data_IF_462089362624
#
_entry.id   IF_462089362624
#
_cell.length_a   1.000
_cell.length_b   1.000
_cell.length_c   1.000
_cell.angle_alpha   90.00
_cell.angle_beta   90.00
_cell.angle_gamma   90.00
#
_symmetry.space_group_name_H-M   'P 1'
#
loop_
_entity.id
_entity.type
_entity.pdbx_description
1 polymer ?
#
# COMPACT_ATOMS: atom_id res chain seq x y z
N UNK A 1 27.53 -15.78 13.52
CA UNK A 1 25.90 -16.48 13.36
C UNK A 1 25.19 -15.92 14.55
N UNK A 2 25.68 -15.87 15.64
CA UNK A 2 24.87 -15.92 16.90
C UNK A 2 24.26 -14.54 16.94
N UNK A 3 24.55 -13.54 16.62
CA UNK A 3 24.46 -12.02 15.99
C UNK A 3 23.36 -11.78 15.38
N UNK A 4 23.64 -12.42 14.20
CA UNK A 4 22.38 -12.56 13.38
C UNK A 4 20.99 -12.86 14.09
N UNK A 5 21.39 -14.05 14.67
CA UNK A 5 20.19 -14.99 15.34
C UNK A 5 19.64 -13.85 16.03
N UNK A 6 19.84 -13.08 17.17
CA UNK A 6 19.61 -12.00 18.06
C UNK A 6 19.57 -10.51 16.76
N UNK A 7 19.85 -10.08 15.68
CA UNK A 7 19.01 -9.29 15.12
C UNK A 7 17.99 -9.70 14.55
N UNK A 8 17.48 -11.40 13.98
CA UNK A 8 16.40 -11.54 13.68
C UNK A 8 15.17 -11.27 14.52
N UNK A 9 15.76 -11.92 16.11
CA UNK A 9 14.43 -11.50 17.03
C UNK A 9 14.53 -10.44 17.29
N UNK A 10 15.28 -9.42 17.19
CA UNK A 10 14.97 -7.72 17.16
C UNK A 10 14.03 -7.19 16.24
N UNK A 11 14.06 -8.24 14.67
CA UNK A 11 12.83 -7.67 13.85
C UNK A 11 11.78 -8.41 14.07
N UNK A 12 11.26 -9.46 14.48
CA UNK A 12 10.41 -10.03 15.27
C UNK A 12 9.61 -9.04 15.91
N UNK A 13 10.50 -8.29 16.98
CA UNK A 13 9.64 -7.66 18.29
C UNK A 13 9.71 -6.17 17.74
N UNK A 14 10.04 -6.12 16.59
CA UNK A 14 9.63 -4.52 16.17
C UNK A 14 8.56 -4.84 15.22
N UNK A 15 7.99 -5.96 14.87
CA UNK A 15 6.98 -6.34 14.20
C UNK A 15 5.77 -6.51 15.11
N UNK A 16 6.26 -6.74 15.85
CA UNK A 16 5.28 -6.96 17.06
C UNK A 16 4.76 -5.87 17.78
N UNK A 17 5.94 -5.37 17.97
CA UNK A 17 5.80 -4.06 18.64
C UNK A 17 5.12 -3.13 18.09
N UNK A 18 5.21 -2.60 17.06
CA UNK A 18 4.09 -1.98 15.88
C UNK A 18 2.45 -2.43 16.07
N UNK A 19 2.02 -3.49 16.21
CA UNK A 19 0.71 -3.95 16.59
C UNK A 19 0.08 -3.38 17.60
N UNK A 20 0.47 -2.32 18.08
CA UNK A 20 -0.36 -1.20 18.77
C UNK A 20 0.29 0.08 19.00
N UNK A 21 -0.57 0.69 19.09
CA UNK A 21 -0.11 2.33 19.17
C UNK A 21 1.26 2.84 20.84
N UNK A 22 0.21 1.71 21.22
CA UNK A 22 1.54 2.03 22.50
C UNK A 22 2.85 1.67 22.90
N UNK A 23 2.88 0.26 21.88
CA UNK A 23 4.25 -0.38 21.94
C UNK A 23 4.97 -0.40 20.78
N UNK A 24 4.40 0.71 19.68
CA UNK A 24 4.59 1.15 18.35
C UNK A 24 6.15 1.76 18.70
N UNK A 25 6.81 3.05 19.20
CA UNK A 25 7.57 3.15 19.62
C UNK A 25 9.07 2.31 19.93
N UNK A 26 8.44 1.16 21.00
CA UNK A 26 9.72 0.45 21.77
C UNK A 26 9.50 -0.87 19.95
N UNK A 27 8.53 -0.88 19.58
CA UNK A 27 8.73 -1.66 18.21
C UNK A 27 9.70 -0.83 17.12
N UNK A 28 9.46 0.22 17.03
CA UNK A 28 10.34 0.90 15.66
C UNK A 28 12.14 1.19 16.29
N UNK A 29 12.48 1.05 17.71
CA UNK A 29 13.87 1.10 18.62
C UNK A 29 14.25 -0.16 18.36
N UNK A 30 13.27 -1.25 18.51
CA UNK A 30 13.77 -2.54 18.29
C UNK A 30 14.50 -3.13 17.10
N UNK A 31 13.69 -1.92 15.77
CA UNK A 31 13.94 -2.44 14.49
C UNK A 31 15.32 -1.92 13.99
N UNK A 32 15.35 -0.60 15.17
CA UNK A 32 17.07 0.22 14.51
C UNK A 32 17.56 -0.33 15.79
N UNK A 33 17.75 -1.46 16.67
CA UNK A 33 18.94 -1.93 17.07
C UNK A 33 18.98 -3.45 16.44
N UNK A 34 17.81 -4.13 15.72
CA UNK A 34 18.80 -5.28 14.81
C UNK A 34 19.22 -4.45 13.87
N UNK A 35 19.04 -3.89 13.46
CA UNK A 35 19.73 -3.25 11.92
C UNK A 35 21.34 -2.98 12.11
N UNK A 36 21.33 -2.53 13.03
CA UNK A 36 22.70 -1.86 13.63
C UNK A 36 23.03 -3.21 13.71
N UNK A 37 23.03 -4.11 14.83
CA UNK A 37 23.59 -5.60 15.10
C UNK A 37 23.70 -6.28 13.57
N UNK A 38 22.95 -6.32 12.65
CA UNK A 38 23.41 -6.96 11.22
C UNK A 38 24.57 -6.19 10.56
N UNK A 39 24.36 -5.07 10.62
CA UNK A 39 25.40 -3.76 9.67
C UNK A 39 27.01 -4.47 10.54
N UNK A 40 26.80 -4.14 11.95
CA UNK A 40 27.65 -4.20 12.52
C UNK A 40 28.77 -5.88 12.79
N UNK A 41 27.41 -6.36 12.39
CA UNK A 41 28.39 -8.04 12.13
C UNK A 41 28.49 -8.33 10.97
N UNK A 42 28.07 -8.06 10.16
CA UNK A 42 29.04 -7.87 8.90
C UNK A 42 30.00 -6.93 8.13
N UNK A 43 30.18 -5.91 9.13
CA UNK A 43 31.19 -5.44 8.50
C UNK A 43 32.56 -6.45 9.77
N UNK A 44 32.19 -6.90 10.57
CA UNK A 44 33.34 -7.62 11.84
C UNK A 44 33.45 -8.89 11.17
N UNK A 45 32.40 -9.55 10.40
CA UNK A 45 32.69 -11.10 9.95
C UNK A 45 33.17 -11.31 8.99
N UNK A 46 33.18 -10.60 7.53
CA UNK A 46 33.54 -10.40 6.52
C UNK A 46 34.46 -9.76 6.27
N UNK A 47 35.54 -10.31 5.18
CA UNK A 47 36.89 -9.83 4.52
C UNK A 47 35.72 -8.38 4.19
N UNK A 48 36.43 -7.07 4.42
CA UNK A 48 35.84 -5.84 4.17
C UNK A 48 37.02 -5.33 3.15
N UNK A 49 36.71 -5.07 1.70
CA UNK A 49 37.91 -5.02 0.82
C UNK A 49 37.89 -2.74 0.64
N UNK A 50 36.98 -2.77 0.62
CA UNK A 50 37.34 -1.26 1.21
C UNK A 50 36.40 -0.13 2.16
N UNK A 51 36.86 -0.68 3.48
CA UNK A 51 35.82 0.51 4.70
C UNK A 51 35.42 1.91 3.91
N UNK A 52 36.23 2.37 3.02
CA UNK A 52 35.81 3.70 2.83
C UNK A 52 34.85 4.13 1.89
N UNK A 53 35.26 2.79 1.01
CA UNK A 53 33.98 3.26 -0.29
C UNK A 53 32.93 2.99 0.45
N UNK A 54 32.57 1.82 1.30
CA UNK A 54 31.31 0.89 1.65
C UNK A 54 30.86 2.36 3.18
N UNK A 55 31.74 3.15 3.66
CA UNK A 55 31.36 4.26 4.47
C UNK A 55 30.63 5.08 3.79
N UNK A 56 31.59 5.55 2.25
CA UNK A 56 31.07 6.57 1.37
C UNK A 56 29.14 6.37 1.52
N UNK A 57 29.13 5.29 0.59
CA UNK A 57 27.88 4.38 -0.14
C UNK A 57 26.84 4.22 1.13
N UNK A 58 27.26 4.03 2.02
CA UNK A 58 26.23 4.29 3.44
C UNK A 58 26.06 5.81 3.97
N UNK A 59 26.93 6.48 3.70
CA UNK A 59 26.82 8.09 4.30
C UNK A 59 25.65 8.59 2.84
N UNK A 60 25.99 8.22 1.69
CA UNK A 60 25.31 9.05 0.39
C UNK A 60 23.93 8.47 1.06
N UNK A 61 23.44 7.03 1.00
CA UNK A 61 22.02 6.50 0.99
C UNK A 61 21.40 7.11 2.34
N UNK A 62 21.83 7.03 3.12
CA UNK A 62 21.48 7.64 4.38
C UNK A 62 21.21 9.04 4.60
N UNK A 63 22.84 10.20 3.92
CA UNK A 63 21.75 11.13 3.74
C UNK A 63 20.69 11.55 2.85
N UNK A 64 20.47 10.98 1.93
CA UNK A 64 19.23 10.96 1.07
C UNK A 64 18.28 10.15 1.24
N UNK A 65 18.05 9.15 2.23
CA UNK A 65 16.90 8.65 2.87
C UNK A 65 16.66 9.70 4.17
N UNK A 66 17.54 10.34 4.91
CA UNK A 66 16.77 11.30 5.73
C UNK A 66 16.51 12.50 5.22
N UNK A 67 16.91 13.34 4.02
CA UNK A 67 16.54 14.08 3.51
C UNK A 67 15.22 13.99 2.91
N UNK A 68 14.58 12.93 2.14
CA UNK A 68 13.24 12.68 1.34
C UNK A 68 12.04 12.27 2.79
N UNK A 69 12.73 11.54 3.61
CA UNK A 69 12.29 10.96 4.92
C UNK A 69 11.65 12.40 5.96
N UNK A 70 12.17 13.69 5.74
CA UNK A 70 12.22 14.90 6.33
C UNK A 70 11.00 15.85 5.52
N UNK A 71 11.16 15.51 4.03
CA UNK A 71 10.66 16.55 3.25
C UNK A 71 9.26 15.95 2.50
N UNK A 72 9.01 14.96 2.62
CA UNK A 72 7.79 13.98 2.15
C UNK A 72 6.32 14.58 2.87
N UNK A 73 5.50 14.59 2.13
CA UNK A 73 4.23 14.37 2.32
C UNK A 73 3.49 13.45 3.19
N UNK A 74 2.76 13.27 4.13
CA UNK A 74 2.00 12.20 4.72
C UNK A 74 1.18 11.82 3.91
N UNK A 75 0.37 12.26 2.95
CA UNK A 75 -0.49 12.16 1.54
C UNK A 75 0.09 11.07 0.77
N UNK A 76 1.52 11.68 0.33
CA UNK A 76 2.21 11.19 -0.54
C UNK A 76 3.00 9.62 0.00
N UNK A 77 2.79 9.63 1.38
CA UNK A 77 3.36 8.10 1.63
C UNK A 77 3.41 6.93 1.08
N UNK A 78 1.94 6.69 0.17
CA UNK A 78 1.61 5.39 -0.92
C UNK A 78 2.71 5.74 -1.73
N UNK A 79 3.53 6.74 -2.73
CA UNK A 79 4.19 6.61 -3.36
C UNK A 79 6.07 6.69 -2.79
N UNK A 80 5.86 6.89 -1.66
CA UNK A 80 7.48 6.75 -1.25
C UNK A 80 7.55 5.02 -1.13
N UNK A 81 6.56 4.88 -0.57
CA UNK A 81 6.52 3.49 -0.38
C UNK A 81 6.79 2.35 -1.14
N UNK A 82 6.12 2.75 -2.22
CA UNK A 82 6.65 1.89 -3.69
C UNK A 82 7.82 2.93 -4.39
N UNK A 83 8.08 3.70 -4.25
CA UNK A 83 9.51 4.04 -4.18
C UNK A 83 10.38 3.32 -3.37
N UNK A 84 10.38 3.17 -2.48
CA UNK A 84 11.66 2.15 -1.57
C UNK A 84 11.29 0.85 -1.72
N UNK A 85 10.20 0.26 -2.44
CA UNK A 85 10.31 -1.19 -2.87
C UNK A 85 11.30 -1.25 -4.19
N UNK A 86 11.30 -0.59 -4.49
CA UNK A 86 11.70 -0.38 -5.95
C UNK A 86 13.25 -0.64 -5.83
N UNK A 87 14.20 0.51 -4.45
CA UNK A 87 15.40 0.23 -4.30
C UNK A 87 15.31 -1.17 -3.62
N UNK A 88 14.88 -1.64 -2.64
CA UNK A 88 15.17 -2.81 -2.15
C UNK A 88 15.21 -4.25 -3.35
N UNK A 89 14.32 -4.17 -4.61
CA UNK A 89 14.18 -5.08 -5.74
C UNK A 89 15.85 -4.86 -6.08
N UNK A 90 16.49 -3.57 -6.77
CA UNK A 90 17.23 -3.14 -7.89
C UNK A 90 18.39 -3.65 -6.61
N UNK A 91 18.71 -3.30 -5.32
CA UNK A 91 19.28 -3.76 -4.42
C UNK A 91 19.56 -5.48 -4.63
N UNK A 92 18.41 -5.92 -4.79
CA UNK A 92 18.94 -7.67 -4.62
C UNK A 92 19.10 -8.00 -6.19
N UNK A 93 18.60 -7.56 -6.84
CA UNK A 93 19.50 -7.91 -8.23
C UNK A 93 20.82 -6.91 -8.43
N UNK A 94 21.56 -6.38 -7.96
CA UNK A 94 22.79 -6.15 -7.77
C UNK A 94 23.65 -6.72 -6.73
N UNK A 95 22.76 -6.98 -5.61
CA UNK A 95 23.38 -8.39 -4.73
C UNK A 95 23.89 -9.61 -5.62
N UNK A 96 22.53 -10.15 -6.13
CA UNK A 96 22.79 -11.70 -7.18
C UNK A 96 23.82 -11.22 -8.06
N UNK A 97 23.69 -10.09 -8.54
CA UNK A 97 25.06 -9.68 -9.98
C UNK A 97 26.27 -10.10 -9.19
N UNK A 98 26.82 -9.36 -8.14
CA UNK A 98 27.78 -9.41 -7.69
C UNK A 98 28.23 -10.89 -6.76
N UNK A 99 27.34 -11.70 -6.67
CA UNK A 99 27.52 -12.71 -6.17
C UNK A 99 27.81 -13.88 -7.40
N UNK A 100 27.19 -13.53 -8.22
CA UNK A 100 27.69 -14.18 -9.46
C UNK A 100 29.04 -13.95 -10.31
N UNK A 101 29.63 -12.42 -10.45
CA UNK A 101 30.37 -11.89 -10.83
C UNK A 101 32.05 -12.61 -10.33
N UNK A 102 31.73 -12.74 -8.24
CA UNK A 102 32.49 -13.38 -7.85
C UNK A 102 32.14 -14.14 -6.80
N UNK A 103 31.49 -15.49 -7.25
CA UNK A 103 30.98 -16.35 -6.49
C UNK A 103 31.98 -17.22 -5.40
N UNK A 104 33.40 -16.86 -5.22
CA UNK A 104 34.28 -17.49 -4.73
C UNK A 104 34.08 -16.67 -3.45
N UNK A 105 34.35 -15.74 -3.41
CA UNK A 105 34.23 -14.53 -2.18
C UNK A 105 32.94 -14.81 -1.65
N UNK A 106 31.95 -15.27 -2.26
CA UNK A 106 30.78 -15.83 -1.30
C UNK A 106 30.65 -17.29 -1.22
N UNK A 107 31.46 -18.38 -1.43
CA UNK A 107 31.66 -19.18 -0.60
C UNK A 107 30.85 -20.27 -1.81
N UNK A 108 30.16 -19.95 -2.89
CA UNK A 108 28.81 -20.42 -3.67
C UNK A 108 29.40 -21.29 -4.96
N UNK A 109 30.80 -21.65 -4.65
CA UNK A 109 31.10 -22.17 -5.68
C UNK A 109 31.72 -24.20 -5.00
N UNK A 110 31.73 -24.80 -5.88
CA UNK A 110 32.35 -26.35 -5.50
C UNK A 110 33.68 -26.61 -5.87
N UNK A 111 34.60 -27.67 -5.85
CA UNK A 111 35.83 -27.62 -5.51
C UNK A 111 36.17 -27.47 -7.50
N UNK A 112 35.25 -27.82 -8.68
CA UNK A 112 35.92 -27.14 -9.91
C UNK A 112 35.48 -25.74 -9.70
N UNK A 113 35.69 -25.07 -8.63
CA UNK A 113 35.47 -23.33 -8.98
C UNK A 113 34.12 -22.95 -9.51
N UNK A 114 32.91 -24.13 -9.73
CA UNK A 114 31.54 -23.72 -10.46
C UNK A 114 30.41 -23.19 -9.55
N UNK A 115 29.44 -22.73 -9.61
CA UNK A 115 28.75 -21.95 -9.07
C UNK A 115 27.82 -23.32 -8.51
N UNK A 116 27.14 -23.41 -7.37
CA UNK A 116 26.45 -24.93 -6.53
C UNK A 116 25.09 -24.65 -7.69
N UNK A 117 24.66 -25.51 -7.90
CA UNK A 117 23.25 -25.83 -8.34
C UNK A 117 22.31 -25.77 -7.95
N UNK A 118 22.55 -25.49 -6.14
CA UNK A 118 21.52 -24.42 -5.31
C UNK A 118 21.45 -23.22 -5.28
N UNK A 119 22.84 -22.91 -5.16
CA UNK A 119 23.19 -21.19 -5.28
C UNK A 119 22.65 -20.65 -7.15
N UNK A 120 22.96 -21.57 -7.94
CA UNK A 120 22.35 -21.21 -9.26
C UNK A 120 20.69 -20.97 -9.15
N UNK A 121 20.01 -21.53 -8.05
CA UNK A 121 18.35 -21.43 -8.38
C UNK A 121 18.10 -20.41 -7.24
N UNK A 122 18.85 -20.21 -6.12
CA UNK A 122 18.43 -19.11 -5.48
C UNK A 122 18.92 -17.50 -6.37
N UNK A 123 20.10 -17.73 -6.91
CA UNK A 123 20.22 -16.50 -7.71
C UNK A 123 19.63 -16.30 -8.57
N UNK A 124 19.33 -17.16 -9.41
CA UNK A 124 17.85 -16.72 -10.86
C UNK A 124 16.72 -16.34 -9.95
N UNK A 125 15.90 -16.78 -9.07
CA UNK A 125 15.28 -16.32 -8.05
C UNK A 125 14.85 -15.17 -7.68
N UNK A 126 16.21 -14.78 -7.16
CA UNK A 126 16.36 -13.50 -6.21
C UNK A 126 16.23 -12.49 -7.25
N UNK A 127 17.28 -12.68 -8.34
CA UNK A 127 17.58 -11.34 -9.05
C UNK A 127 15.82 -11.32 -10.48
N UNK A 128 15.49 -12.63 -10.47
CA UNK A 128 13.98 -12.52 -11.16
C UNK A 128 12.72 -11.72 -10.20
N UNK A 129 12.95 -12.54 -8.73
CA UNK A 129 11.77 -11.52 -8.15
C UNK A 129 12.47 -10.12 -7.65
N UNK A 130 13.54 -9.70 -7.52
CA UNK A 130 14.24 -8.21 -7.59
C UNK A 130 13.76 -7.49 -8.45
N UNK A 131 14.46 -7.65 -10.03
CA UNK A 131 14.08 -7.10 -11.35
C UNK A 131 12.30 -7.09 -11.39
N UNK A 132 11.51 -8.06 -11.13
CA UNK A 132 10.01 -7.72 -11.21
C UNK A 132 9.48 -6.60 -10.57
N UNK A 133 10.01 -6.81 -9.22
CA UNK A 133 10.15 -5.74 -7.55
C UNK A 133 10.34 -4.17 -8.17
N UNK A 134 11.62 -4.11 -8.81
CA UNK A 134 12.02 -3.01 -9.22
C UNK A 134 10.99 -2.35 -10.19
N UNK A 135 10.63 -2.51 -10.82
CA UNK A 135 10.20 -2.21 -12.42
C UNK A 135 8.68 -2.57 -12.14
N UNK A 136 8.19 -3.17 -11.46
CA UNK A 136 6.42 -3.20 -11.08
C UNK A 136 6.25 -1.71 -10.11
N UNK A 137 6.89 -1.82 -8.86
CA UNK A 137 7.20 -1.18 -8.01
C UNK A 137 7.39 0.47 -8.67
N UNK A 138 8.15 0.94 -9.53
CA UNK A 138 8.35 2.11 -10.49
C UNK A 138 7.33 2.43 -11.18
N UNK A 139 6.67 1.17 -11.60
CA UNK A 139 5.08 1.94 -12.50
C UNK A 139 4.17 2.14 -11.18
N UNK A 140 4.17 1.80 -10.27
CA UNK A 140 3.32 1.80 -9.05
C UNK A 140 3.22 3.30 -8.59
N UNK A 141 4.72 3.48 -8.51
CA UNK A 141 5.29 4.65 -7.77
C UNK A 141 4.63 6.15 -9.21
N UNK A 142 5.05 6.00 -10.23
CA UNK A 142 4.06 6.94 -11.37
C UNK A 142 2.95 6.85 -11.40
N UNK A 143 2.00 6.23 -11.13
CA UNK A 143 0.32 5.99 -11.55
C UNK A 143 0.10 6.90 -10.28
N UNK A 144 0.80 6.59 -8.79
CA UNK A 144 0.22 7.21 -7.14
C UNK A 144 0.74 8.42 -7.12
N UNK A 145 1.69 9.31 -8.16
CA UNK A 145 2.44 10.36 -8.12
C UNK A 145 1.49 10.79 -9.27
N UNK A 146 0.79 10.45 -9.74
CA UNK A 146 -0.31 11.31 -11.19
C UNK A 146 0.93 11.40 -12.28
N UNK A 147 2.29 10.90 -12.55
CA UNK A 147 3.23 10.94 -13.40
C UNK A 147 2.83 10.38 -14.63
N UNK A 148 1.93 9.06 -13.95
CA UNK A 148 1.80 8.35 -15.47
C UNK A 148 0.11 8.22 -15.23
N UNK A 149 -0.60 7.62 -16.44
CA UNK A 149 -1.99 8.16 -16.09
C UNK A 149 -2.31 6.76 -14.93
N UNK A 150 -3.47 6.56 -14.09
CA UNK A 150 -4.13 5.64 -13.44
C UNK A 150 -5.09 4.78 -14.37
N UNK A 151 -5.34 5.44 -15.62
CA UNK A 151 -6.28 4.49 -16.37
C UNK A 151 -5.13 2.98 -17.05
N UNK A 152 -6.21 1.86 -16.45
CA UNK A 152 -5.58 0.43 -17.11
C UNK A 152 -4.65 0.87 -18.90
N UNK A 153 -3.86 0.19 -19.00
CA UNK A 153 -3.00 0.79 -20.12
C UNK A 153 -2.87 -0.89 -20.67
N UNK A 154 -4.10 -1.29 -21.46
CA UNK A 154 -3.95 -2.44 -22.36
C UNK A 154 -3.20 -3.47 -23.11
N UNK A 155 -2.49 -4.12 -23.09
CA UNK A 155 -1.69 -4.54 -24.51
C UNK A 155 -2.61 -6.03 -24.76
N UNK A 156 -2.54 -5.89 -26.59
CA UNK A 156 -3.30 -7.25 -26.91
C UNK A 156 -2.21 -8.26 -27.04
N UNK A 157 -3.02 -9.40 -26.17
CA UNK A 157 -2.64 -10.68 -26.32
C UNK A 157 -1.45 -11.12 -24.73
N UNK A 158 -1.77 -9.82 -23.96
CA UNK A 158 -1.07 -9.49 -22.60
C UNK A 158 -0.86 -11.01 -21.54
N UNK A 159 -2.34 -11.58 -21.67
CA UNK A 159 -1.94 -13.08 -21.28
C UNK A 159 -0.62 -14.05 -21.88
N UNK A 160 -0.89 -14.28 -22.98
CA UNK A 160 0.24 -14.96 -23.41
C UNK A 160 1.50 -14.44 -23.63
N UNK A 161 1.89 -13.09 -23.58
CA UNK A 161 2.68 -12.58 -23.50
C UNK A 161 3.48 -12.38 -22.25
N UNK A 162 2.66 -12.54 -21.07
CA UNK A 162 3.21 -12.10 -19.55
C UNK A 162 3.28 -14.13 -19.02
N UNK A 163 2.23 -14.79 -19.74
CA UNK A 163 2.54 -15.98 -19.14
C UNK A 163 4.03 -16.55 -20.08
N UNK A 164 3.93 -16.45 -21.21
CA UNK A 164 5.31 -17.12 -22.18
C UNK A 164 6.61 -16.42 -21.66
N UNK A 165 6.46 -14.76 -21.10
CA UNK A 165 7.42 -14.34 -20.68
C UNK A 165 8.22 -15.07 -18.94
N UNK A 166 6.79 -14.91 -18.33
CA UNK A 166 7.32 -15.88 -16.98
C UNK A 166 7.89 -17.58 -17.45
N UNK A 167 7.47 -18.16 -18.01
CA UNK A 167 7.70 -19.34 -18.40
C UNK A 167 9.45 -19.74 -19.07
N UNK A 168 9.25 -18.47 -19.71
CA UNK A 168 10.85 -17.94 -20.41
C UNK A 168 11.88 -18.04 -19.24
N UNK A 169 11.76 -17.28 -18.02
CA UNK A 169 12.49 -17.14 -16.94
C UNK A 169 12.35 -17.86 -16.38
N UNK A 170 11.61 -18.93 -15.61
CA UNK A 170 11.71 -20.33 -15.32
C UNK A 170 12.48 -21.26 -16.05
N UNK A 171 12.46 -21.03 -17.13
CA UNK A 171 13.25 -21.99 -17.97
C UNK A 171 14.47 -21.83 -17.98
N UNK A 172 14.89 -20.54 -18.44
CA UNK A 172 16.34 -20.08 -18.16
C UNK A 172 16.69 -20.22 -16.96
N UNK A 173 16.41 -20.61 -15.63
CA UNK A 173 16.60 -20.82 -14.27
C UNK A 173 17.40 -22.19 -14.52
N UNK A 174 16.02 -23.08 -14.69
CA UNK A 174 16.37 -24.23 -15.02
C UNK A 174 17.55 -24.95 -15.85
N UNK A 175 17.63 -24.24 -16.96
CA UNK A 175 18.55 -24.60 -17.88
C UNK A 175 19.81 -24.00 -17.34
N UNK A 176 19.72 -22.60 -16.69
CA UNK A 176 21.10 -22.03 -16.03
C UNK A 176 21.66 -23.35 -15.06
N UNK A 177 21.05 -23.85 -14.17
CA UNK A 177 20.85 -24.96 -13.02
C UNK A 177 21.56 -26.01 -13.31
N UNK A 178 21.25 -26.64 -14.51
CA UNK A 178 21.96 -27.70 -15.19
C UNK A 178 23.21 -27.33 -15.87
N UNK A 179 23.26 -26.11 -16.20
CA UNK A 179 24.60 -26.11 -17.09
C UNK A 179 25.74 -26.57 -16.77
N UNK A 180 26.24 -27.02 -17.86
CA UNK A 180 27.84 -27.31 -17.50
C UNK A 180 28.92 -26.20 -16.68
N UNK A 181 28.88 -24.92 -17.30
CA UNK A 181 29.56 -24.14 -16.89
C UNK A 181 29.21 -22.96 -16.18
N UNK A 182 28.33 -23.40 -14.89
CA UNK A 182 27.40 -22.31 -14.41
C UNK A 182 28.20 -21.49 -13.65
N UNK A 183 29.56 -20.91 -13.97
CA UNK A 183 30.17 -19.43 -14.05
C UNK A 183 29.81 -18.55 -14.65
N UNK A 184 31.47 -18.01 -15.21
CA UNK A 184 30.79 -16.34 -16.00
C UNK A 184 31.08 -16.86 -17.46
N UNK A 185 31.46 -18.44 -18.04
CA UNK A 185 31.21 -18.83 -19.49
C UNK A 185 29.43 -18.23 -19.85
N UNK A 186 28.59 -19.10 -19.29
CA UNK A 186 27.58 -18.38 -19.77
C UNK A 186 26.88 -17.52 -19.24
N UNK A 187 27.15 -16.70 -18.73
CA UNK A 187 26.56 -15.57 -18.27
C UNK A 187 25.00 -14.96 -18.70
N UNK A 188 25.14 -14.92 -20.06
CA UNK A 188 24.37 -14.58 -20.86
C UNK A 188 23.07 -14.93 -20.07
N UNK A 189 22.65 -16.12 -19.59
CA UNK A 189 21.32 -16.64 -18.91
C UNK A 189 20.44 -15.93 -17.69
N UNK A 190 21.86 -15.44 -16.93
CA UNK A 190 21.33 -14.21 -15.46
C UNK A 190 21.42 -12.88 -16.22
N UNK A 191 21.77 -12.22 -17.35
CA UNK A 191 21.35 -11.35 -17.73
C UNK A 191 20.26 -11.35 -18.41
N UNK A 192 20.22 -12.35 -19.07
CA UNK A 192 18.39 -12.66 -20.01
C UNK A 192 17.45 -12.82 -18.81
N UNK A 193 17.77 -13.48 -18.09
CA UNK A 193 16.60 -13.39 -16.79
C UNK A 193 16.55 -12.22 -16.16
N UNK A 194 17.11 -11.44 -15.85
CA UNK A 194 17.73 -9.96 -15.11
C UNK A 194 16.26 -9.30 -16.32
N UNK A 195 17.22 -9.46 -17.65
CA UNK A 195 16.53 -8.21 -18.27
C UNK A 195 15.04 -8.59 -18.81
N UNK A 196 14.22 -9.98 -18.92
CA UNK A 196 13.20 -10.29 -18.95
C UNK A 196 12.32 -10.40 -17.89
N UNK A 197 12.83 -10.18 -16.90
CA UNK A 197 12.03 -9.95 -15.08
C UNK A 197 11.99 -8.52 -14.92
N UNK A 198 12.78 -7.68 -15.28
CA UNK A 198 12.17 -5.98 -15.54
C UNK A 198 11.04 -5.93 -16.88
N UNK A 199 11.26 -6.23 -17.32
CA UNK A 199 10.45 -6.11 -18.56
C UNK A 199 9.12 -6.70 -18.59
N UNK A 200 8.69 -8.03 -17.94
CA UNK A 200 7.68 -8.42 -17.30
C UNK A 200 7.07 -7.82 -16.22
N UNK A 201 8.32 -7.23 -15.35
CA UNK A 201 7.55 -6.27 -13.95
C UNK A 201 6.95 -5.25 -14.55
N UNK A 202 7.04 -4.67 -15.49
CA UNK A 202 6.65 -3.59 -15.75
C UNK A 202 5.60 -3.95 -16.60
N UNK A 203 5.02 -4.72 -17.78
CA UNK A 203 4.00 -5.31 -18.25
C UNK A 203 3.25 -5.90 -17.21
N UNK A 204 2.97 -6.38 -16.03
CA UNK A 204 2.48 -6.99 -14.70
C UNK A 204 1.45 -5.67 -14.66
N UNK A 205 2.09 -4.72 -14.26
CA UNK A 205 1.38 -3.64 -13.42
C UNK A 205 0.56 -2.30 -14.38
N UNK A 206 1.22 -2.42 -15.55
CA UNK A 206 0.92 -0.90 -16.31
C UNK A 206 -0.67 -1.45 -16.41
N UNK A 207 -1.11 -2.38 -16.64
CA UNK A 207 -2.69 -3.05 -16.65
C UNK A 207 -3.13 -2.64 -15.27
N UNK A 208 -2.69 -2.30 -14.61
CA UNK A 208 -4.03 -2.63 -12.97
C UNK A 208 -4.15 -1.17 -13.15
N UNK A 209 -5.73 -0.62 -12.83
CA UNK A 209 -5.94 0.49 -12.52
C UNK A 209 -5.11 1.41 -11.68
N UNK A 210 -4.87 2.11 -11.34
CA UNK A 210 -4.39 3.50 -10.38
C UNK A 210 -5.18 3.05 -8.67
N UNK A 211 -6.44 2.76 -9.23
CA UNK A 211 -7.67 2.13 -7.88
C UNK A 211 -6.99 1.37 -7.39
N UNK A 212 -6.64 0.17 -8.29
CA UNK A 212 -5.65 -1.47 -7.28
C UNK A 212 -4.67 -1.18 -6.47
N UNK A 213 -3.74 0.02 -7.04
CA UNK A 213 -2.20 0.05 -6.46
C UNK A 213 -1.81 -0.21 -5.33
N UNK A 214 -2.71 0.09 -4.27
CA UNK A 214 -2.69 0.14 -2.72
C UNK A 214 -2.11 -1.70 -2.46
N UNK A 215 -3.05 -2.48 -3.54
CA UNK A 215 -3.26 -3.91 -3.22
C UNK A 215 -1.70 -4.22 -3.76
N UNK A 216 -0.98 -3.60 -5.32
CA UNK A 216 -0.46 -3.99 -6.19
C UNK A 216 0.90 -3.60 -4.89
N UNK A 217 1.08 -2.39 -4.33
CA UNK A 217 2.56 -2.12 -3.40
C UNK A 217 2.62 -2.76 -2.44
N UNK A 218 2.03 -3.61 -1.47
CA UNK A 218 1.47 -4.46 -0.72
C UNK A 218 2.27 -5.90 -1.04
N UNK A 219 1.45 -6.27 -2.18
CA UNK A 219 1.91 -7.35 -3.26
C UNK A 219 3.73 -7.37 -3.66
N UNK A 220 4.05 -6.14 -3.90
CA UNK A 220 5.37 -6.02 -4.27
C UNK A 220 6.03 -5.84 -2.92
N UNK A 221 5.53 -5.21 -1.88
CA UNK A 221 6.31 -5.73 -0.51
C UNK A 221 6.85 -7.12 -0.64
N UNK A 222 5.78 -7.77 -0.41
CA UNK A 222 5.94 -9.12 -0.39
C UNK A 222 6.80 -9.44 -0.95
N UNK A 223 7.30 -9.13 -2.78
CA UNK A 223 8.02 -9.86 -3.33
C UNK A 223 9.70 -9.39 -2.61
N UNK A 224 9.62 -8.10 -2.39
CA UNK A 224 10.78 -7.27 -1.70
C UNK A 224 11.23 -8.24 -0.71
N UNK A 225 10.41 -8.75 0.20
CA UNK A 225 10.93 -9.67 0.96
C UNK A 225 11.54 -11.29 0.98
N UNK A 226 10.70 -11.59 -0.36
CA UNK A 226 11.20 -12.89 -0.72
C UNK A 226 12.33 -12.96 -1.65
N UNK A 227 12.62 -11.92 -2.50
CA UNK A 227 14.26 -11.83 -2.84
C UNK A 227 14.95 -11.66 -1.87
N UNK A 228 14.58 -10.83 -0.84
CA UNK A 228 15.92 -10.46 0.54
C UNK A 228 16.26 -12.01 0.74
N UNK A 229 15.50 -12.77 1.04
CA UNK A 229 15.26 -14.06 1.94
C UNK A 229 16.26 -15.03 0.67
N UNK A 230 15.86 -14.71 -0.65
CA UNK A 230 16.62 -15.65 -1.72
C UNK A 230 18.04 -15.42 -1.74
N UNK A 231 18.46 -14.39 -1.70
CA UNK A 231 19.86 -13.23 -1.54
C UNK A 231 20.28 -13.96 -0.14
N UNK A 232 19.23 -14.03 1.13
CA UNK A 232 20.03 -14.43 2.06
C UNK A 232 20.27 -16.01 1.89
N UNK A 233 19.32 -17.19 1.52
CA UNK A 233 20.46 -18.39 1.25
C UNK A 233 21.21 -17.98 0.68
N UNK A 234 21.49 -17.74 -0.72
CA UNK A 234 22.50 -17.37 -1.85
C UNK A 234 24.10 -17.08 -0.58
N UNK A 235 23.64 -15.85 0.09
CA UNK A 235 25.16 -15.65 1.00
C UNK A 235 25.06 -16.25 1.94
N UNK A 236 24.30 -17.11 2.88
CA UNK A 236 24.18 -18.14 3.87
C UNK A 236 24.16 -17.06 5.02
N UNK A 237 22.93 -15.75 4.73
CA UNK A 237 22.83 -14.87 6.06
C UNK A 237 21.74 -15.25 6.18
N UNK A 238 21.54 -15.38 7.95
CA UNK A 238 20.69 -16.27 7.98
C UNK A 238 19.73 -14.91 8.68
N UNK A 239 20.35 -13.84 8.87
CA UNK A 239 19.48 -12.35 9.21
C UNK A 239 18.22 -11.60 7.85
N UNK A 240 19.13 -12.02 6.79
CA UNK A 240 18.05 -12.08 5.65
C UNK A 240 17.48 -12.76 5.73
N UNK A 241 17.84 -13.68 5.64
CA UNK A 241 16.09 -14.91 5.39
C UNK A 241 15.36 -14.60 6.14
N UNK A 242 15.48 -14.68 7.74
CA UNK A 242 14.47 -14.25 8.98
C UNK A 242 13.60 -13.14 8.45
N UNK A 243 14.61 -12.14 8.22
CA UNK A 243 13.61 -10.77 8.14
C UNK A 243 13.17 -10.94 6.46
N UNK A 244 13.52 -11.22 5.44
CA UNK A 244 12.93 -11.43 4.17
C UNK A 244 11.33 -12.22 4.45
N UNK A 245 11.48 -13.27 4.96
CA UNK A 245 10.42 -14.03 5.19
C UNK A 245 9.46 -13.46 6.06
N UNK A 246 9.66 -12.29 6.75
CA UNK A 246 8.88 -12.08 8.10
C UNK A 246 8.10 -10.94 7.10
N UNK A 247 8.92 -9.89 5.99
CA UNK A 247 7.99 -8.76 5.00
C UNK A 247 7.41 -9.61 4.02
N UNK A 248 8.38 -10.61 3.44
CA UNK A 248 7.45 -11.33 2.49
C UNK A 248 6.24 -12.09 2.81
N UNK A 249 5.91 -12.57 4.02
CA UNK A 249 4.27 -12.95 4.55
C UNK A 249 3.42 -11.70 4.93
N UNK A 250 4.10 -10.78 5.70
CA UNK A 250 3.45 -9.73 5.79
C UNK A 250 2.68 -9.09 4.99
N UNK A 251 3.72 -9.02 3.53
CA UNK A 251 3.29 -8.45 2.79
C UNK A 251 1.96 -9.19 1.95
N UNK A 252 2.28 -10.43 1.72
CA UNK A 252 1.19 -11.54 1.16
C UNK A 252 -0.32 -11.54 1.66
N UNK A 253 -0.20 -11.97 3.36
CA UNK A 253 -1.48 -11.48 4.05
C UNK A 253 -2.34 -9.58 4.07
N UNK A 254 -1.14 -9.31 4.34
CA UNK A 254 -2.12 -7.75 3.93
C UNK A 254 -2.47 -7.80 2.51
N UNK A 255 -1.74 -8.23 1.50
CA UNK A 255 -2.35 -7.78 -0.06
C UNK A 255 -4.03 -8.51 -0.02
N UNK A 256 -4.21 -9.59 0.81
CA UNK A 256 -5.17 -10.64 0.94
C UNK A 256 -6.42 -10.08 2.03
N UNK A 257 -5.99 -9.39 3.23
CA UNK A 257 -6.45 -8.43 3.41
C UNK A 257 -7.58 -6.99 2.89
N UNK A 258 -6.36 -6.71 2.28
CA UNK A 258 -7.20 -5.71 1.58
C UNK A 258 -7.89 -5.85 0.11
N UNK A 259 -7.74 -7.03 -0.23
CA UNK A 259 -8.44 -7.49 -1.98
C UNK A 259 -9.81 -7.81 -0.59
N UNK A 260 -10.12 -8.85 0.43
CA UNK A 260 -11.07 -8.79 0.60
C UNK A 260 -11.95 -7.99 1.47
N UNK A 261 -11.20 -6.65 2.01
CA UNK A 261 -11.89 -5.50 2.36
C UNK A 261 -12.70 -4.84 0.85
N UNK A 262 -12.27 -4.63 0.34
CA UNK A 262 -12.48 -4.68 -1.17
C UNK A 262 -14.10 -5.24 -1.90
N UNK A 263 -13.98 -6.99 -1.93
CA UNK A 263 -14.72 -7.91 -2.16
C UNK A 263 -13.88 -8.44 -3.49
N UNK A 264 -12.70 -7.92 -3.60
CA UNK A 264 -11.88 -8.47 -4.88
C UNK A 264 -11.20 -10.03 -4.76
N UNK A 265 -11.39 -10.58 -5.48
CA UNK A 265 -10.36 -11.96 -5.78
C UNK A 265 -8.71 -11.14 -6.06
N UNK A 266 -7.68 -11.80 -5.20
CA UNK A 266 -6.53 -11.74 -5.29
C UNK A 266 -6.12 -12.12 -6.83
N UNK A 267 -6.42 -12.83 -7.76
CA UNK A 267 -6.04 -13.07 -8.55
C UNK A 267 -6.78 -12.24 -9.83
N UNK A 268 -7.95 -11.87 -9.56
CA UNK A 268 -8.53 -10.68 -10.55
C UNK A 268 -7.88 -9.53 -10.20
N UNK A 269 -7.05 -9.13 -9.08
CA UNK A 269 -6.47 -8.02 -8.82
C UNK A 269 -5.30 -8.00 -9.54
N UNK A 270 -4.26 -9.11 -9.69
CA UNK A 270 -2.89 -9.39 -9.81
C UNK A 270 -2.94 -9.43 -11.87
N UNK A 271 -3.84 -10.25 -12.22
CA UNK A 271 -4.47 -10.26 -13.45
C UNK A 271 -4.77 -9.55 -14.39
N UNK A 272 -5.06 -8.21 -13.49
CA UNK A 272 -5.54 -7.13 -14.21
C UNK A 272 -7.34 -6.99 -14.75
N UNK A 273 -7.57 -7.49 -14.32
CA UNK A 273 -9.36 -7.69 -14.42
C UNK A 273 -9.97 -9.09 -15.22
N UNK A 274 -8.83 -10.27 -14.78
CA UNK A 274 -9.17 -11.42 -15.45
C UNK A 274 -10.31 -12.24 -14.40
N UNK A 275 -11.53 -12.68 -15.27
CA UNK A 275 -12.42 -13.07 -14.56
C UNK A 275 -13.62 -12.34 -13.56
N UNK A 276 -12.68 -10.79 -14.01
CA UNK A 276 -14.25 -10.12 -13.79
C UNK A 276 -15.27 -10.20 -14.29
N UNK A 277 -16.82 -10.29 -14.33
CA UNK A 277 -17.58 -10.21 -15.22
C UNK A 277 -17.28 -9.19 -15.81
N UNK A 278 -17.87 -9.31 -17.73
CA UNK A 278 -18.26 -8.26 -18.48
C UNK A 278 -18.46 -6.93 -17.85
N UNK A 279 -17.77 -5.57 -17.73
CA UNK A 279 -18.23 -4.22 -17.47
C UNK A 279 -19.90 -4.15 -17.95
N UNK A 280 -20.55 -4.17 -17.18
CA UNK A 280 -21.83 -3.84 -17.31
C UNK A 280 -20.92 -2.42 -18.11
N UNK A 281 -21.83 -2.61 -19.22
CA UNK A 281 -21.38 -1.67 -20.54
C UNK A 281 -21.81 -0.01 -19.84
N UNK A 282 -20.96 0.85 -20.52
CA UNK A 282 -21.26 2.60 -19.81
C UNK A 282 -22.92 2.76 -19.56
N UNK A 283 -22.86 2.74 -18.09
CA UNK A 283 -24.05 3.09 -17.42
C UNK A 283 -24.51 4.10 -17.96
N UNK A 284 -25.97 3.72 -18.61
CA UNK A 284 -26.50 4.73 -19.28
C UNK A 284 -26.58 6.17 -19.04
N UNK A 285 -26.95 7.65 -19.48
CA UNK A 285 -27.11 8.67 -19.24
C UNK A 285 -28.11 8.87 -18.28
N UNK A 286 -27.12 9.37 -17.37
CA UNK A 286 -27.21 9.68 -16.13
C UNK A 286 -28.53 10.09 -15.90
N UNK A 287 -30.00 9.73 -15.38
CA UNK A 287 -30.98 10.33 -15.23
C UNK A 287 -30.34 11.60 -13.66
N UNK A 288 -30.66 13.29 -14.27
CA UNK A 288 -30.22 13.76 -13.08
C UNK A 288 -31.68 13.77 -11.90
N UNK A 289 -31.41 12.49 -10.90
CA UNK A 289 -31.74 12.76 -9.39
C UNK A 289 -31.78 13.97 -8.55
N UNK A 290 -33.09 14.39 -8.06
CA UNK A 290 -32.98 15.53 -7.46
C UNK A 290 -32.36 14.73 -6.05
N UNK A 291 -31.21 16.02 -5.50
CA UNK A 291 -30.62 15.81 -4.59
C UNK A 291 -31.49 17.02 -3.17
N UNK A 292 -30.47 17.09 -2.40
CA UNK A 292 -31.31 18.07 -1.62
C UNK A 292 -29.31 18.92 -1.34
N UNK A 293 -29.30 20.22 -1.20
CA UNK A 293 -27.94 20.80 -0.79
C UNK A 293 -28.16 22.13 0.26
N UNK A 294 -27.29 21.94 1.01
CA UNK A 294 -27.01 22.53 2.36
C UNK A 294 -25.73 23.52 2.28
N UNK A 295 -26.22 24.49 3.00
CA UNK A 295 -25.34 25.47 3.63
C UNK A 295 -24.13 25.10 4.52
N UNK A 296 -23.08 25.67 4.53
CA UNK A 296 -22.34 25.35 5.98
C UNK A 296 -23.00 25.62 7.31
N UNK A 297 -23.11 26.83 6.91
CA UNK A 297 -24.25 27.70 8.30
C UNK A 297 -25.50 26.23 8.95
N UNK A 298 -25.96 25.75 8.27
CA UNK A 298 -26.74 25.23 8.10
C UNK A 298 -26.49 23.68 8.85
N UNK A 299 -24.93 23.19 8.59
CA UNK A 299 -24.30 22.03 8.46
C UNK A 299 -24.06 22.46 10.02
N UNK A 300 -23.76 23.39 10.84
CA UNK A 300 -23.45 23.90 11.84
C UNK A 300 -24.23 23.46 12.84
N UNK A 301 -25.31 24.64 12.91
CA UNK A 301 -26.20 24.53 13.43
C UNK A 301 -26.87 23.21 13.38
N UNK A 302 -27.20 21.93 12.65
CA UNK A 302 -28.01 20.96 12.65
C UNK A 302 -26.88 19.96 13.68
N UNK A 303 -25.50 20.26 13.21
CA UNK A 303 -24.35 19.56 14.32
C UNK A 303 -24.46 19.65 15.29
N UNK A 304 -23.98 21.27 16.01
CA UNK A 304 -24.03 21.73 17.14
C UNK A 304 -25.70 20.93 17.86
N UNK A 305 -26.69 20.57 17.45
CA UNK A 305 -27.72 20.00 18.11
C UNK A 305 -27.80 18.84 18.40
N UNK A 306 -26.90 17.95 17.57
CA UNK A 306 -26.61 16.58 17.88
C UNK A 306 -26.72 15.88 18.83
N UNK A 307 -26.58 14.90 19.78
CA UNK A 307 -25.89 14.34 20.63
C UNK A 307 -25.29 13.39 20.53
N UNK A 308 -24.69 12.84 18.87
CA UNK A 308 -23.84 11.93 18.48
C UNK A 308 -23.53 12.40 16.63
N UNK A 309 -22.19 12.36 16.77
CA UNK A 309 -22.11 12.97 15.26
C UNK A 309 -20.62 11.42 14.83
N UNK A 310 -20.81 10.75 14.19
CA UNK A 310 -20.21 9.58 13.50
C UNK A 310 -19.47 10.19 12.22
N UNK A 311 -18.32 11.09 11.87
CA UNK A 311 -17.54 11.36 11.37
C UNK A 311 -16.99 10.33 10.30
N UNK A 312 -17.08 10.25 9.08
CA UNK A 312 -16.42 9.46 8.26
C UNK A 312 -15.41 9.81 7.00
N UNK A 313 -14.20 9.89 7.65
CA UNK A 313 -13.19 10.71 6.18
C UNK A 313 -12.99 9.35 4.99
N UNK A 314 -12.66 10.16 4.15
CA UNK A 314 -12.04 9.12 2.73
C UNK A 314 -11.20 10.23 2.33
N UNK A 315 -10.63 9.73 1.34
CA UNK A 315 -9.65 10.12 0.14
C UNK A 315 -9.34 11.83 0.16
N UNK A 316 -11.05 12.40 -0.44
CA UNK A 316 -10.91 13.69 -0.41
C UNK A 316 -10.88 14.73 0.25
N UNK A 317 -10.77 14.14 1.75
CA UNK A 317 -10.45 14.66 2.50
C UNK A 317 -8.64 15.11 2.64
N UNK A 318 -8.04 14.18 2.69
CA UNK A 318 -6.35 13.86 2.49
C UNK A 318 -6.22 14.63 1.03
N UNK A 319 -6.79 14.73 0.27
CA UNK A 319 -6.12 16.00 -1.23
C UNK A 319 -6.61 16.94 -0.83
N UNK A 320 -7.62 17.41 0.32
CA UNK A 320 -8.20 18.91 0.52
C UNK A 320 -6.90 19.33 1.70
N UNK A 321 -6.51 18.25 2.25
CA UNK A 321 -5.87 18.41 3.28
C UNK A 321 -6.67 19.04 4.57
N UNK A 322 -7.61 18.60 4.75
CA UNK A 322 -8.81 19.13 5.60
C UNK A 322 -8.61 18.72 7.41
N UNK A 323 -7.57 17.80 7.79
CA UNK A 323 -7.43 16.63 8.77
C UNK A 323 -7.42 17.57 9.68
N UNK A 324 -7.12 19.11 9.93
CA UNK A 324 -6.84 19.59 11.19
C UNK A 324 -7.98 20.40 11.07
N UNK A 325 -8.56 20.91 10.14
CA UNK A 325 -9.74 21.59 10.50
C UNK A 325 -10.99 20.49 10.94
N UNK A 326 -11.28 19.45 10.14
CA UNK A 326 -12.19 18.64 11.05
C UNK A 326 -11.86 18.23 12.61
N UNK A 327 -10.35 18.21 12.59
CA UNK A 327 -9.83 18.21 14.69
C UNK A 327 -10.50 19.20 14.79
N UNK A 328 -10.31 19.94 14.79
CA UNK A 328 -11.24 21.14 15.27
C UNK A 328 -12.00 21.59 15.59
N UNK A 329 -12.87 21.16 14.34
CA UNK A 329 -14.45 20.91 14.01
C UNK A 329 -15.06 20.00 15.18
N UNK A 330 -14.32 18.83 15.18
CA UNK A 330 -14.90 17.73 16.64
C UNK A 330 -14.30 18.31 17.81
N UNK A 331 -13.48 18.87 18.12
CA UNK A 331 -12.92 19.28 19.16
C UNK A 331 -14.12 20.63 19.98
N UNK A 332 -14.66 21.40 18.97
CA UNK A 332 -15.80 22.58 19.18
C UNK A 332 -17.09 21.53 19.39
N UNK A 333 -17.20 20.74 18.51
CA UNK A 333 -18.41 19.92 18.97
C UNK A 333 -18.52 19.23 20.00
N UNK A 334 -17.22 18.37 20.77
CA UNK A 334 -17.14 18.50 22.01
C UNK A 334 -17.28 19.26 23.09
N UNK A 335 -16.62 20.47 22.76
CA UNK A 335 -17.18 21.76 23.83
C UNK A 335 -18.46 21.73 23.79
N UNK A 336 -19.25 21.91 23.47
CA UNK A 336 -21.07 21.90 22.71
C UNK A 336 -21.58 20.40 23.87
N UNK A 337 -20.56 19.42 24.27
CA UNK A 337 -21.21 18.11 24.30
C UNK A 337 -21.68 17.00 23.58
N UNK A 338 -21.22 17.29 22.16
CA UNK A 338 -21.47 16.47 20.94
C UNK A 338 -20.77 14.98 21.38
N UNK A 339 -20.92 13.90 21.02
CA UNK A 339 -20.69 12.82 21.49
C UNK A 339 -19.84 12.44 19.81
N UNK A 340 -18.66 12.82 19.66
CA UNK A 340 -17.98 12.17 18.41
C UNK A 340 -17.11 11.27 18.19
N UNK A 341 -17.62 10.66 17.28
CA UNK A 341 -16.84 9.37 16.83
C UNK A 341 -15.92 9.35 15.25
N UNK A 342 -14.88 8.87 14.92
CA UNK A 342 -14.55 8.76 13.63
C UNK A 342 -14.14 7.27 12.79
N UNK A 343 -15.52 7.14 11.97
CA UNK A 343 -15.14 5.97 11.57
C UNK A 343 -14.43 5.59 10.40
N UNK A 344 -13.10 4.36 9.83
CA UNK A 344 -12.62 4.44 9.25
C UNK A 344 -12.97 3.50 8.54
N UNK A 345 -13.20 3.27 7.16
CA UNK A 345 -13.07 2.26 6.39
C UNK A 345 -11.50 1.00 6.09
N UNK A 346 -11.62 0.26 6.32
CA UNK A 346 -10.02 -0.57 5.94
C UNK A 346 -9.42 0.00 4.57
N UNK A 347 -10.01 0.08 3.63
CA UNK A 347 -9.53 0.78 2.39
C UNK A 347 -9.61 2.00 2.04
N UNK A 348 -10.34 2.84 3.20
CA UNK A 348 -10.39 4.35 2.87
C UNK A 348 -8.74 4.94 2.44
N UNK A 349 -8.78 5.37 1.24
CA UNK A 349 -7.88 6.63 1.08
C UNK A 349 -6.76 5.78 -0.38
N UNK A 350 -5.62 5.86 -0.27
CA UNK A 350 -4.97 5.08 -1.56
C UNK A 350 -3.68 4.17 -1.15
N UNK A 351 -3.50 4.20 1.03
CA UNK A 351 -2.78 2.87 0.99
C UNK A 351 -3.58 2.28 2.61
N UNK A 352 -3.47 0.91 3.07
CA UNK A 352 -3.85 0.88 4.40
C UNK A 352 -3.41 1.30 5.21
N UNK A 353 -4.54 1.93 6.06
CA UNK A 353 -4.61 3.15 7.36
C UNK A 353 -4.05 4.43 6.76
N UNK A 354 -4.57 4.77 5.58
CA UNK A 354 -4.04 6.22 5.17
C UNK A 354 -4.72 7.12 6.20
N UNK A 355 -5.87 6.67 6.50
CA UNK A 355 -6.56 7.65 7.66
C UNK A 355 -6.30 7.58 8.63
N UNK A 356 -5.72 6.95 9.33
CA UNK A 356 -5.43 6.38 10.50
C UNK A 356 -3.68 7.43 11.00
N UNK A 357 -3.60 7.55 9.84
CA UNK A 357 -2.23 8.46 9.96
C UNK A 357 -2.35 9.83 10.01
N UNK A 358 -3.75 10.38 8.99
CA UNK A 358 -3.77 11.52 8.51
C UNK A 358 -4.03 12.22 10.04
N UNK A 359 -4.97 11.61 10.87
CA UNK A 359 -6.16 12.05 12.33
C UNK A 359 -4.82 11.72 13.03
N UNK A 360 -4.34 10.49 13.44
CA UNK A 360 -3.14 11.11 14.29
C UNK A 360 -2.41 11.82 13.89
N UNK A 361 -1.91 12.35 12.15
CA UNK A 361 -0.77 13.74 12.19
C UNK A 361 -1.89 15.17 12.78
N UNK A 362 -3.16 14.78 12.63
CA UNK A 362 -4.37 16.14 13.45
C UNK A 362 -4.17 15.68 15.07
N UNK A 363 -3.45 14.69 15.33
CA UNK A 363 -3.51 14.23 17.12
C UNK A 363 -4.80 13.58 17.57
N UNK A 364 -5.94 13.60 16.51
CA UNK A 364 -6.92 12.82 17.06
C UNK A 364 -6.85 11.74 18.18
N UNK A 365 -7.43 11.60 19.06
CA UNK A 365 -7.40 10.22 19.95
C UNK A 365 -7.64 9.06 19.43
N UNK A 366 -6.64 8.44 20.00
CA UNK A 366 -7.01 6.79 19.20
C UNK A 366 -8.38 6.32 19.46
N UNK A 367 -8.93 6.72 21.03
CA UNK A 367 -9.90 6.46 21.22
C UNK A 367 -11.46 6.66 20.59
N UNK A 368 -11.34 7.66 19.84
CA UNK A 368 -12.57 8.47 19.19
C UNK A 368 -12.56 7.82 17.48
N UNK A 369 -11.74 6.47 17.53
CA UNK A 369 -11.25 6.50 15.72
C UNK A 369 -11.56 4.72 15.97
N UNK A 370 -12.83 4.14 15.10
CA UNK A 370 -13.31 3.07 15.30
C UNK A 370 -13.41 2.43 14.15
N UNK A 371 -12.98 1.05 13.68
CA UNK A 371 -13.08 0.06 12.62
C UNK A 371 -14.05 -0.04 12.29
N UNK A 372 -14.88 -0.06 11.06
CA UNK A 372 -15.90 -0.99 10.54
C UNK A 372 -16.85 -2.00 11.11
N UNK A 373 -16.23 -2.60 11.89
CA UNK A 373 -16.69 -3.90 12.64
C UNK A 373 -16.90 -2.93 13.65
N UNK A 374 -16.87 -2.46 14.38
CA UNK A 374 -16.39 -2.47 15.82
C UNK A 374 -17.66 -0.97 15.95
N UNK A 375 -17.69 0.26 14.85
CA UNK A 375 -18.84 1.03 14.78
C UNK A 375 -20.57 1.31 13.91
N UNK A 376 -19.90 -0.16 12.90
CA UNK A 376 -21.38 -0.03 12.08
C UNK A 376 -22.86 -0.33 12.68
N UNK A 377 -22.90 -0.83 14.00
CA UNK A 377 -24.31 -0.47 14.91
C UNK A 377 -24.87 0.22 15.61
N UNK A 378 -23.32 1.43 15.63
CA UNK A 378 -24.11 2.66 16.11
C UNK A 378 -25.08 3.27 14.88
N UNK A 379 -24.65 3.33 13.91
CA UNK A 379 -25.29 4.72 12.79
C UNK A 379 -27.00 4.54 13.00
N UNK A 380 -27.32 3.54 13.79
CA UNK A 380 -28.69 3.53 13.78
C UNK A 380 -29.19 4.43 15.16
N UNK A 381 -28.28 4.78 16.07
CA UNK A 381 -28.30 5.64 17.09
C UNK A 381 -27.85 6.88 16.97
N UNK A 382 -26.78 6.79 15.68
CA UNK A 382 -26.44 8.52 15.27
C UNK A 382 -27.33 9.18 14.78
N UNK A 383 -27.36 10.48 15.40
CA UNK A 383 -27.89 11.68 14.76
C UNK A 383 -27.56 12.45 13.36
N UNK A 384 -25.83 12.21 13.37
CA UNK A 384 -25.42 12.53 12.02
C UNK A 384 -24.14 12.20 11.40
N UNK A 385 -24.73 11.68 10.62
CA UNK A 385 -23.16 11.28 9.83
C UNK A 385 -23.17 11.77 9.17
N UNK A 386 -21.55 12.54 9.13
CA UNK A 386 -20.61 13.15 8.56
C UNK A 386 -19.67 12.84 7.77
N UNK A 387 -19.81 12.90 6.11
CA UNK A 387 -19.29 12.10 5.51
C UNK A 387 -18.53 13.49 4.90
N UNK A 388 -16.78 13.13 4.88
CA UNK A 388 -15.82 13.99 4.35
C UNK A 388 -14.92 13.55 3.10
N UNK A 389 -15.54 13.44 1.92
CA UNK A 389 -14.42 13.25 0.66
C UNK A 389 -14.44 11.51 0.59
N UNK A 390 -15.81 10.57 1.27
CA UNK A 390 -15.71 8.99 1.08
C UNK A 390 -16.64 9.03 0.00
N UNK A 391 -16.86 7.84 -0.65
CA UNK A 391 -17.76 7.83 -1.52
C UNK A 391 -18.20 6.36 -2.01
N UNK A 392 -17.18 5.16 -2.25
CA UNK A 392 -17.90 3.94 -2.44
C UNK A 392 -17.80 3.11 -1.23
N UNK A 393 -17.20 3.87 -0.04
CA UNK A 393 -17.43 2.66 1.58
C UNK A 393 -18.30 2.94 1.64
N UNK A 394 -19.20 3.72 1.75
CA UNK A 394 -21.03 4.56 1.98
C UNK A 394 -21.82 4.36 1.25
N UNK A 395 -21.03 3.29 -0.10
CA UNK A 395 -22.41 3.34 -1.34
C UNK A 395 -23.04 2.29 -0.85
N UNK A 396 -24.64 2.07 -0.73
CA UNK A 396 -25.42 1.10 -0.38
C UNK A 396 -25.63 0.02 -1.55
N UNK A 397 -25.34 0.08 -2.28
CA UNK A 397 -25.17 -0.15 -3.79
C UNK A 397 -24.56 -1.36 -3.56
N UNK A 398 -23.13 -1.10 -2.72
CA UNK A 398 -22.49 -2.38 -2.26
C UNK A 398 -23.31 -3.83 -1.63
N UNK A 399 -24.42 -3.32 -1.07
CA UNK A 399 -24.93 -4.36 -0.27
C UNK A 399 -26.96 -4.92 -1.39
N UNK A 400 -27.22 -3.81 -2.76
CA UNK A 400 -28.51 -4.10 -2.76
C UNK A 400 -28.36 -4.79 -4.46
N UNK A 401 -27.46 -4.14 -5.22
CA UNK A 401 -27.17 -4.29 -6.58
C UNK A 401 -25.98 -5.07 -6.52
N UNK A 402 -26.75 -6.19 -7.50
CA UNK A 402 -25.67 -7.69 -7.75
C UNK A 402 -25.09 -7.31 -8.89
N UNK A 403 -25.34 -6.48 -9.91
CA UNK A 403 -24.94 -5.82 -11.34
C UNK A 403 -23.73 -4.70 -10.80
N UNK A 404 -23.40 -3.97 -9.19
CA UNK A 404 -22.64 -3.10 -9.01
C UNK A 404 -21.56 -3.87 -8.99
N UNK A 405 -20.31 -3.51 -9.81
CA UNK A 405 -18.95 -3.65 -9.43
C UNK A 405 -18.28 -3.70 -7.98
N UNK A 406 -18.53 -2.68 -6.73
CA UNK A 406 -18.95 -2.74 -5.48
C UNK A 406 -19.65 -3.81 -4.79
N UNK A 407 -20.44 -4.83 -5.25
CA UNK A 407 -21.13 -5.59 -4.51
C UNK A 407 -20.55 -6.95 -3.98
N UNK A 408 -21.41 -6.60 -2.80
CA UNK A 408 -20.67 -7.83 -1.57
C UNK A 408 -19.82 -6.93 -0.56
N UNK A 409 -19.16 -5.71 -1.30
CA UNK A 409 -17.87 -4.81 -0.37
C UNK A 409 -18.40 -4.44 0.91
N UNK A 410 -18.06 -4.58 2.11
CA UNK A 410 -18.84 -4.14 3.51
C UNK A 410 -18.63 -2.96 3.06
N UNK A 411 -19.92 -1.91 3.30
CA UNK A 411 -19.60 -0.38 3.63
C UNK A 411 -20.43 0.18 5.41
N UNK A 412 -20.48 1.66 5.30
CA UNK A 412 -21.15 1.80 6.17
C UNK A 412 -22.69 2.07 6.02
N UNK A 413 -23.21 1.68 7.25
CA UNK A 413 -25.15 1.86 7.23
C UNK A 413 -25.56 2.93 7.39
N UNK A 414 -24.49 4.14 6.79
CA UNK A 414 -24.47 5.27 6.76
C UNK A 414 -26.27 6.35 6.61
N UNK A 415 -27.40 5.04 5.77
CA UNK A 415 -28.43 5.26 5.56
C UNK A 415 -29.52 5.05 6.76
N UNK A 416 -28.67 4.16 7.89
CA UNK A 416 -29.61 4.36 9.28
C UNK A 416 -29.19 5.74 10.07
N UNK A 417 -28.39 6.28 9.88
CA UNK A 417 -28.49 7.57 10.77
C UNK A 417 -29.64 8.17 10.49
N UNK A 418 -30.08 9.19 11.41
CA UNK A 418 -31.23 10.47 11.00
C UNK A 418 -30.67 11.25 10.47
N UNK A 419 -29.92 11.99 10.14
CA UNK A 419 -29.10 12.95 9.26
C UNK A 419 -27.93 12.48 8.59
N UNK A 420 -27.60 12.52 7.40
CA UNK A 420 -26.14 12.36 6.66
C UNK A 420 -26.29 13.62 5.56
N UNK A 421 -24.62 14.06 6.19
CA UNK A 421 -24.17 15.64 5.66
C UNK A 421 -22.90 14.60 4.78
N UNK A 422 -22.99 15.33 3.41
CA UNK A 422 -22.13 14.65 2.42
C UNK A 422 -21.27 15.57 1.73
N UNK A 423 -19.89 15.48 2.15
CA UNK A 423 -19.22 16.73 1.25
C UNK A 423 -18.43 16.14 0.34
N UNK A 424 -18.45 16.85 -0.90
CA UNK A 424 -17.49 16.36 -1.89
C UNK A 424 -17.46 18.06 -2.87
N UNK A 425 -16.79 18.09 -3.82
CA UNK A 425 -16.31 19.18 -4.54
C UNK A 425 -18.02 18.96 -5.67
N UNK A 426 -18.17 18.75 -6.46
CA UNK A 426 -19.53 18.57 -7.05
C UNK A 426 -20.26 17.34 -6.99
N UNK A 427 -21.08 17.22 -8.02
CA UNK A 427 -22.23 16.18 -8.49
C UNK A 427 -21.73 14.85 -9.29
N UNK A 428 -21.29 15.62 -10.26
CA UNK A 428 -20.23 14.94 -11.41
C UNK A 428 -19.02 14.37 -10.93
N UNK A 429 -18.30 13.90 -9.34
CA UNK A 429 -17.45 13.28 -9.68
C UNK A 429 -17.98 11.87 -8.68
N UNK A 430 -17.64 10.90 -9.77
CA UNK A 430 -17.67 9.69 -9.35
C UNK A 430 -16.55 9.15 -8.56
N UNK A 431 -17.19 8.50 -7.51
CA UNK A 431 -15.65 7.74 -6.72
C UNK A 431 -14.93 7.26 -7.33
N UNK A 432 -14.14 6.11 -6.42
CA UNK A 432 -13.41 5.34 -7.24
C UNK A 432 -13.30 4.02 -8.47
N UNK A 433 -15.19 3.59 -7.43
CA UNK A 433 -15.38 2.01 -8.51
C UNK A 433 -16.01 2.90 -9.94
N UNK A 434 -16.09 3.97 -10.13
CA UNK A 434 -17.11 4.73 -10.90
C UNK A 434 -18.57 4.73 -11.01
N UNK A 435 -19.29 3.98 -10.28
CA UNK A 435 -20.61 4.05 -9.36
C UNK A 435 -21.23 5.53 -9.53
N UNK A 436 -22.16 5.66 -9.42
CA UNK A 436 -23.08 6.98 -8.64
C UNK A 436 -23.63 6.40 -7.65
N UNK A 437 -23.63 6.82 -6.63
CA UNK A 437 -23.91 6.73 -4.49
C UNK A 437 -25.47 6.81 -4.65
N UNK A 438 -26.35 6.18 -4.27
CA UNK A 438 -27.78 6.38 -3.30
C UNK A 438 -28.06 6.73 -2.58
N UNK A 439 -26.81 7.37 -1.93
CA UNK A 439 -27.06 8.28 -0.45
C UNK A 439 -27.32 9.56 -0.81
N UNK A 440 -26.77 10.07 -2.11
CA UNK A 440 -26.80 11.40 -2.64
C UNK A 440 -28.60 11.91 -2.73
N UNK A 441 -29.01 10.51 -2.55
CA UNK A 441 -30.65 10.90 -3.34
C UNK A 441 -31.35 10.43 -1.98
N UNK A 442 -30.79 10.48 -0.86
CA UNK A 442 -31.89 9.74 -0.09
C UNK A 442 -32.51 11.35 0.80
N UNK A 443 -33.53 10.72 1.41
CA UNK A 443 -34.12 12.40 1.61
C UNK A 443 -33.63 12.47 2.95
N UNK A 444 -33.02 12.14 3.99
CA UNK A 444 -31.95 12.16 5.08
C UNK A 444 -31.04 12.75 4.75
N UNK A 445 -30.30 12.62 3.68
CA UNK A 445 -28.70 13.18 3.14
C UNK A 445 -29.27 15.07 2.34
N UNK A 446 -27.51 15.64 2.97
CA UNK A 446 -28.08 16.85 2.53
C UNK A 446 -26.62 16.98 2.09
N UNK A 447 -26.40 17.18 0.42
CA UNK A 447 -24.85 17.63 0.00
C UNK A 447 -24.42 19.09 0.23
N UNK A 448 -23.00 18.87 0.84
CA UNK A 448 -22.26 20.30 0.79
C UNK A 448 -21.19 20.22 0.49
N UNK A 449 -22.10 21.02 -1.13
CA UNK A 449 -20.78 21.41 -2.46
C UNK A 449 -19.61 22.27 -2.10
N UNK A 450 -18.29 21.53 -1.92
CA UNK A 450 -17.45 22.49 -2.03
C UNK A 450 -16.05 21.73 -1.77
N UNK A 451 -14.98 22.70 -1.51
CA UNK A 451 -13.50 21.58 -1.45
C UNK A 451 -14.11 21.24 0.31
N UNK A 452 -13.45 20.04 0.30
CA UNK A 452 -12.94 19.56 1.98
C UNK A 452 -13.11 20.09 3.02
N UNK A 453 -11.98 20.79 2.83
CA UNK A 453 -10.95 21.85 4.07
C UNK A 453 -11.79 23.03 4.10
N UNK A 454 -12.26 24.37 3.13
CA UNK A 454 -13.01 24.86 2.79
C UNK A 454 -14.45 25.33 3.45
N UNK A 455 -15.35 23.48 3.43
CA UNK A 455 -16.62 23.86 3.85
C UNK A 455 -16.44 23.18 5.88
N UNK A 456 -15.81 22.73 5.65
CA UNK A 456 -14.91 22.39 7.38
C UNK A 456 -14.64 23.99 7.95
N UNK A 457 -13.46 24.46 7.25
CA UNK A 457 -13.74 26.21 8.19
C UNK A 457 -14.38 27.01 8.05
N UNK A 458 -15.38 26.36 7.10
CA UNK A 458 -16.89 27.59 7.20
C UNK A 458 -17.54 26.78 8.24
N UNK A 459 -18.27 25.77 8.53
CA UNK A 459 -18.66 24.75 9.18
C UNK A 459 -17.84 25.59 10.98
N UNK A 460 -16.81 25.36 11.05
CA UNK A 460 -16.34 25.89 12.15
C UNK A 460 -16.01 27.32 12.70
N UNK A 461 -16.39 27.89 11.89
CA UNK A 461 -16.59 29.39 12.04
C UNK A 461 -17.70 29.66 12.35
N UNK A 462 -19.02 28.82 11.81
CA UNK A 462 -20.05 28.92 12.23
C UNK A 462 -20.57 28.31 13.43
N UNK A 463 -19.72 26.93 14.13
CA UNK A 463 -20.26 26.79 15.65
C UNK A 463 -19.13 28.13 16.61
N UNK A 464 -18.74 29.20 16.45
CA UNK A 464 -18.32 30.11 16.95
C UNK A 464 -19.70 30.93 17.35
#
# INVERSE_FOLDING_TARGET
>A
MLAYLISGVFFILALRGLSSPATSRTGNRNGMIGMGIALITTLVTHNIANIVEIAIALAIGGVIGVVVARRIAMTAMPELVAGFHSLVGLAAVVVGLGAWLDPQSFGIVDAAGQILAVSRVELGLGIAIGAITFSGSVIAFLKLSGRMSGSPIMLPGRHVINLGTLAAILGLIALYTVSPEGGAGEGWMILAIAVLAFAIGFLLIIPIGGADMPVVVSMLNSYSGWAAAAMGFTLGNSAMIITGALVGSSGAILSYIMCRAMNRSFISVIAGGFGAAPEAGPGGAREQRPYKQGSAEDAAYMLEQAESVIIIPGYGMAVAQAQHALREMGDKLKEKGVNVKYAIHPVAGRMPGHMNVLLAEASVPYDEVFELEDINSDFAQCDVAFIIGANDVVNPAAKTDKSSPIYGMPVFDVDKAKQVFFIKRSMGGVGYAGVDNDVFYMNQTVMLLADAKKMVEEIVKSLD
#
